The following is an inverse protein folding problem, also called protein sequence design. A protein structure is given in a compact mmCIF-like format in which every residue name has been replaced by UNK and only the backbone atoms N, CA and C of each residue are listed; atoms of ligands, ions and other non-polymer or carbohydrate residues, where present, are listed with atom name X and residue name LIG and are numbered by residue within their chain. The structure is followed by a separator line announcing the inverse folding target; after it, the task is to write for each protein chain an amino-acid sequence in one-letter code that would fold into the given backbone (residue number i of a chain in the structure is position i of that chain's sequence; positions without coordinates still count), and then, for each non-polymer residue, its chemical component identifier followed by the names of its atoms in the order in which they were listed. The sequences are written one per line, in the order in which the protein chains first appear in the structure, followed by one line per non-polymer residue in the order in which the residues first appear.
data_IF_071130451964
#
_entry.id   IF_071130451964
#
_cell.length_a   1.000
_cell.length_b   1.000
_cell.length_c   1.000
_cell.angle_alpha   90.00
_cell.angle_beta   90.00
_cell.angle_gamma   90.00
#
_symmetry.space_group_name_H-M   'P 1'
#
loop_
_entity.id
_entity.type
_entity.pdbx_description
1 polymer ?
#
# COMPACT_ATOMS: atom_id res chain seq x y z
N UNK A 1 -18.09 -9.91 47.46
CA UNK A 1 -17.97 -10.08 46.16
C UNK A 1 -18.06 -9.19 45.45
N UNK A 2 -16.39 -8.22 46.08
CA UNK A 2 -16.74 -6.65 45.08
C UNK A 2 -15.55 -6.59 44.36
N UNK A 3 -14.32 -7.56 44.36
CA UNK A 3 -12.94 -7.40 44.37
C UNK A 3 -12.18 -7.91 43.31
N UNK A 4 -13.37 -8.98 42.61
CA UNK A 4 -12.50 -9.67 41.37
C UNK A 4 -13.16 -9.05 40.08
N UNK A 5 -14.34 -7.71 40.01
CA UNK A 5 -14.68 -7.49 39.00
C UNK A 5 -13.75 -6.34 38.34
N UNK A 6 -12.81 -5.97 39.47
CA UNK A 6 -11.84 -4.29 39.25
C UNK A 6 -10.45 -5.10 37.89
N UNK A 7 -9.98 -6.37 38.72
CA UNK A 7 -8.62 -7.23 37.84
C UNK A 7 -9.43 -7.41 36.30
N UNK A 8 -10.43 -8.20 36.34
CA UNK A 8 -10.73 -8.31 34.92
C UNK A 8 -10.99 -7.12 33.65
N UNK A 9 -10.79 -6.22 34.50
CA UNK A 9 -11.00 -4.45 33.32
C UNK A 9 -9.70 -4.34 33.22
N UNK A 10 -8.54 -4.30 34.02
CA UNK A 10 -7.39 -4.18 33.46
C UNK A 10 -6.31 -4.93 33.08
N UNK A 11 -6.36 -5.83 32.77
CA UNK A 11 -6.42 -7.08 31.78
C UNK A 11 -6.71 -6.86 30.33
N UNK A 12 -7.26 -6.11 30.13
CA UNK A 12 -7.70 -6.31 28.70
C UNK A 12 -7.83 -4.81 27.79
N UNK A 13 -7.05 -4.15 28.48
CA UNK A 13 -6.59 -2.29 27.94
C UNK A 13 -5.19 -2.97 26.75
N UNK A 14 -4.40 -4.00 27.52
CA UNK A 14 -2.89 -4.63 26.85
C UNK A 14 -3.23 -4.83 25.40
N UNK A 15 -4.38 -4.76 24.94
CA UNK A 15 -4.28 -5.75 23.75
C UNK A 15 -4.83 -4.45 22.43
N UNK A 16 -5.18 -3.46 22.95
CA UNK A 16 -5.28 -2.73 22.03
C UNK A 16 -4.32 -1.31 21.58
N UNK A 17 -3.42 -1.44 21.58
CA UNK A 17 -2.29 -0.79 21.60
C UNK A 17 -1.14 -1.18 20.18
N UNK A 18 -1.51 -2.44 19.46
CA UNK A 18 -0.90 -2.99 18.68
C UNK A 18 -1.46 -2.17 17.10
N UNK A 19 -2.39 -0.99 17.00
CA UNK A 19 -3.02 -0.90 15.99
C UNK A 19 -2.37 0.62 15.39
N UNK A 20 -1.22 1.55 15.82
CA UNK A 20 -0.83 1.95 15.08
C UNK A 20 0.79 2.37 15.35
N UNK A 21 1.34 1.08 14.45
CA UNK A 21 2.53 1.17 14.22
C UNK A 21 2.95 2.30 12.79
N UNK A 22 3.55 3.20 13.72
CA UNK A 22 3.73 4.54 12.68
C UNK A 22 3.71 4.27 10.92
N UNK A 23 2.84 4.05 10.35
CA UNK A 23 3.51 4.30 8.86
C UNK A 23 4.83 4.73 8.10
N UNK A 24 5.34 5.82 8.73
CA UNK A 24 6.43 6.51 8.68
C UNK A 24 7.67 4.90 8.65
N UNK A 25 7.66 4.34 9.08
CA UNK A 25 8.46 3.41 9.43
C UNK A 25 8.58 1.98 8.71
N UNK A 26 7.54 1.88 7.78
CA UNK A 26 7.56 0.98 6.89
C UNK A 26 8.37 1.46 5.36
N UNK A 27 9.18 0.39 4.88
CA UNK A 27 9.83 0.64 3.90
C UNK A 27 8.87 0.36 2.40
N UNK A 28 8.27 1.42 1.72
CA UNK A 28 7.62 1.10 0.17
C UNK A 28 8.58 0.42 -0.48
N UNK A 29 10.00 0.75 -0.47
CA UNK A 29 10.52 0.31 -1.41
C UNK A 29 10.43 -0.60 -1.91
N UNK A 30 10.50 -1.06 -3.62
CA UNK A 30 10.39 -2.09 -4.47
C UNK A 30 9.69 -1.85 -5.84
N UNK A 31 9.23 -3.30 -6.61
CA UNK A 31 8.51 -2.93 -7.93
C UNK A 31 7.09 -3.44 -7.02
N UNK A 32 6.19 -2.73 -8.02
CA UNK A 32 4.86 -3.20 -7.91
C UNK A 32 4.47 -3.51 -9.17
N UNK A 33 3.64 -4.58 -8.92
CA UNK A 33 3.04 -5.85 -10.15
C UNK A 33 1.46 -5.46 -10.37
N UNK A 34 1.19 -4.92 -11.37
CA UNK A 34 -0.37 -4.42 -11.34
C UNK A 34 -0.88 -6.05 -12.25
N UNK A 35 -1.50 -6.97 -11.01
CA UNK A 35 -1.50 -8.22 -11.97
C UNK A 35 -3.41 -8.67 -11.82
N UNK A 36 -3.95 -8.97 -13.06
CA UNK A 36 -5.13 -9.22 -13.48
C UNK A 36 -5.11 -10.00 -14.13
N UNK A 37 -6.69 -11.11 -14.86
CA UNK A 37 -7.01 -11.66 -15.68
C UNK A 37 -6.16 -11.25 -17.08
N UNK A 38 -5.68 -9.82 -17.10
CA UNK A 38 -5.29 -10.04 -18.93
C UNK A 38 -3.71 -8.97 -18.75
N UNK A 39 -3.47 -8.82 -17.50
CA UNK A 39 -2.04 -8.67 -17.23
C UNK A 39 -1.56 -8.93 -16.22
N UNK A 40 0.00 -8.64 -16.56
CA UNK A 40 0.83 -9.37 -14.91
C UNK A 40 2.15 -8.60 -15.35
N UNK A 41 2.46 -6.98 -15.17
CA UNK A 41 3.49 -6.22 -15.32
C UNK A 41 4.14 -4.87 -14.26
N UNK A 42 5.00 -4.63 -14.27
CA UNK A 42 5.01 -3.86 -13.01
C UNK A 42 4.86 -2.48 -13.66
N UNK A 43 3.84 -1.78 -12.56
CA UNK A 43 3.17 -0.51 -12.86
C UNK A 43 4.13 0.29 -12.32
N UNK A 44 4.67 0.17 -11.35
CA UNK A 44 5.40 1.73 -10.78
C UNK A 44 6.50 1.00 -10.41
N UNK A 45 7.86 1.38 -9.79
CA UNK A 45 8.72 1.29 -8.89
C UNK A 45 9.06 2.38 -7.58
N UNK A 46 9.17 1.69 -6.67
CA UNK A 46 9.36 3.45 -5.47
C UNK A 46 10.52 2.80 -4.78
N UNK A 47 11.12 4.31 -4.86
CA UNK A 47 12.15 4.37 -4.38
C UNK A 47 12.37 5.21 -3.19
N UNK A 48 12.75 5.40 -1.66
CA UNK A 48 12.31 6.76 -0.84
C UNK A 48 10.93 7.18 -1.01
N UNK A 49 10.61 7.91 -1.16
CA UNK A 49 9.50 8.78 -1.14
C UNK A 49 8.97 9.11 -2.70
N UNK A 50 9.78 8.36 -3.30
CA UNK A 50 8.99 8.88 -5.13
C UNK A 50 8.72 7.26 -5.49
N UNK A 51 8.08 7.19 -6.75
CA UNK A 51 7.39 6.33 -7.62
C UNK A 51 7.83 6.67 -9.11
N UNK A 52 8.39 5.17 -9.61
CA UNK A 52 8.38 5.84 -10.87
C UNK A 52 7.43 5.08 -11.65
N UNK A 53 6.52 5.76 -12.51
CA UNK A 53 5.13 4.54 -13.04
C UNK A 53 5.60 4.52 -14.41
N UNK A 54 5.42 2.85 -14.78
CA UNK A 54 5.81 2.25 -16.39
C UNK A 54 5.04 2.43 -17.21
N UNK A 55 3.91 2.69 -16.90
CA UNK A 55 2.48 2.66 -18.10
C UNK A 55 1.90 3.71 -17.38
N UNK A 56 1.33 5.10 -18.38
CA UNK A 56 0.42 5.33 -18.09
C UNK A 56 0.63 7.54 -18.42
N UNK A 57 -0.55 7.98 -18.32
CA UNK A 57 0.01 9.59 -18.64
C UNK A 57 0.61 10.32 -17.66
N UNK A 58 0.73 9.99 -15.89
CA UNK A 58 1.77 10.56 -15.12
C UNK A 58 3.08 9.42 -15.43
N UNK A 59 4.36 10.13 -14.95
CA UNK A 59 5.18 9.49 -15.58
C UNK A 59 5.94 9.43 -13.24
N UNK A 60 5.12 9.67 -12.67
CA UNK A 60 5.75 9.33 -11.46
C UNK A 60 4.78 9.73 -10.27
N UNK A 61 5.21 9.95 -8.76
CA UNK A 61 4.64 10.49 -7.86
C UNK A 61 5.65 10.65 -6.69
N UNK A 62 5.50 11.23 -5.80
CA UNK A 62 5.92 11.61 -4.13
C UNK A 62 5.01 11.46 -3.92
N UNK A 63 5.31 10.78 -2.64
CA UNK A 63 4.89 9.84 -1.25
C UNK A 63 4.87 10.95 0.27
N UNK A 64 4.24 10.70 0.32
CA UNK A 64 3.51 11.47 2.56
C UNK A 64 3.41 10.37 2.99
N UNK A 65 4.13 9.21 3.04
CA UNK A 65 3.96 8.39 4.50
C UNK A 65 3.19 8.51 5.60
N UNK A 66 3.27 9.88 6.40
CA UNK A 66 2.78 10.06 7.35
C UNK A 66 0.94 10.83 6.88
N UNK A 67 0.67 10.93 6.15
CA UNK A 67 -0.42 11.25 5.30
C UNK A 67 -0.91 10.25 4.79
N UNK A 68 -0.51 9.03 4.51
CA UNK A 68 -0.50 7.82 3.51
C UNK A 68 -0.91 8.75 2.30
N UNK A 69 -0.53 9.77 1.34
CA UNK A 69 -1.00 10.13 0.11
C UNK A 69 0.14 10.03 -0.77
N UNK A 70 -0.66 10.07 -1.74
CA UNK A 70 0.68 10.33 -3.08
C UNK A 70 0.60 11.40 -3.69
N UNK A 71 1.24 12.07 -4.98
CA UNK A 71 0.81 13.55 -5.09
C UNK A 71 1.38 12.88 -6.40
N UNK A 72 0.46 12.81 -7.90
CA UNK A 72 0.83 12.70 -9.13
C UNK A 72 1.93 13.79 -9.74
N UNK A 73 2.94 13.42 -10.84
CA UNK A 73 4.05 13.82 -11.10
C UNK A 73 3.56 13.45 -13.08
N UNK A 74 4.35 14.41 -13.56
CA UNK A 74 4.11 14.82 -15.23
C UNK A 74 4.24 15.67 -15.68
N UNK A 75 4.67 16.27 -16.91
CA UNK A 75 4.83 17.68 -17.36
C UNK A 75 3.27 18.29 -17.78
N UNK A 76 2.17 16.94 -18.22
CA UNK A 76 0.95 17.64 -18.82
C UNK A 76 -0.10 17.15 -17.96
N UNK A 77 0.42 16.44 -16.90
CA UNK A 77 -0.79 16.20 -15.53
C UNK A 77 -1.42 17.21 -14.22
N UNK A 78 -2.61 17.31 -14.38
CA UNK A 78 -2.78 18.45 -13.16
C UNK A 78 -2.19 17.50 -11.78
N UNK A 79 -1.78 18.01 -11.28
CA UNK A 79 -1.41 17.79 -9.88
C UNK A 79 -2.01 17.37 -8.53
N UNK A 80 -2.64 15.96 -8.85
CA UNK A 80 -3.54 15.16 -7.82
C UNK A 80 -2.91 14.33 -6.46
N UNK A 81 -3.54 14.86 -5.74
CA UNK A 81 -3.05 14.17 -4.23
C UNK A 81 -3.93 12.93 -4.62
N UNK A 82 -3.21 11.86 -4.06
CA UNK A 82 -4.55 10.62 -4.02
C UNK A 82 -4.22 10.21 -2.71
N UNK A 83 -5.00 9.34 -1.84
CA UNK A 83 -4.91 8.43 -0.56
C UNK A 83 -4.38 7.49 -1.19
N UNK A 84 -3.43 6.22 -0.69
CA UNK A 84 -2.93 5.38 -0.57
C UNK A 84 -3.37 4.10 0.72
N UNK A 85 -3.31 2.77 0.27
CA UNK A 85 -3.45 2.08 1.99
C UNK A 85 -1.83 1.07 1.76
N UNK A 86 -1.09 1.16 2.03
CA UNK A 86 -0.09 -0.01 2.41
C UNK A 86 -0.13 -1.45 2.83
N UNK A 87 -1.12 -2.41 2.97
CA UNK A 87 -1.05 -3.51 3.84
C UNK A 87 -0.82 -4.71 3.16
N UNK A 88 0.17 -5.77 4.26
CA UNK A 88 0.47 -6.97 3.79
C UNK A 88 0.94 -7.07 2.31
N UNK A 89 2.18 -5.71 2.06
CA UNK A 89 2.75 -6.08 0.82
C UNK A 89 1.75 -5.67 -0.54
N UNK A 90 0.76 -5.09 -0.70
CA UNK A 90 -0.23 -4.62 -1.25
C UNK A 90 -0.24 -3.19 -1.26
N UNK A 91 -0.02 -2.47 -1.77
CA UNK A 91 0.02 -0.83 -2.13
C UNK A 91 -1.42 -0.53 -3.08
N UNK A 92 -2.53 0.10 -2.62
CA UNK A 92 -3.72 0.16 -3.27
C UNK A 92 -4.07 1.48 -3.27
N UNK A 93 -4.17 1.84 -4.65
CA UNK A 93 -4.25 3.76 -4.99
C UNK A 93 -4.82 3.61 -5.95
N UNK A 94 -5.41 4.70 -5.92
CA UNK A 94 -6.11 5.68 -7.94
C UNK A 94 -4.81 6.20 -8.53
N UNK A 95 -4.17 5.45 -9.59
CA UNK A 95 -2.99 6.53 -9.90
C UNK A 95 -3.62 7.16 -11.69
N UNK A 96 -4.86 6.09 -12.17
CA UNK A 96 -5.21 6.22 -13.66
C UNK A 96 -6.73 6.23 -13.87
N UNK A 97 -7.70 6.92 -12.67
CA UNK A 97 -8.87 7.50 -12.55
C UNK A 97 -9.43 6.07 -11.78
N UNK A 98 -8.88 5.13 -11.36
CA UNK A 98 -9.34 3.95 -10.61
C UNK A 98 -8.67 3.34 -9.70
N UNK A 99 -9.15 2.85 -8.49
CA UNK A 99 -8.30 2.21 -7.52
C UNK A 99 -7.90 0.52 -7.87
N UNK A 100 -6.79 0.24 -7.67
CA UNK A 100 -5.88 -0.54 -8.11
C UNK A 100 -5.57 -1.53 -6.78
N UNK A 101 -5.25 -2.46 -6.85
CA UNK A 101 -3.92 -3.36 -5.75
C UNK A 101 -2.99 -3.34 -6.83
N UNK A 102 -1.78 -3.20 -6.00
CA UNK A 102 -0.65 -3.24 -6.59
C UNK A 102 0.57 -4.32 -5.86
N UNK A 103 0.48 -5.16 -6.01
CA UNK A 103 1.30 -6.07 -5.47
C UNK A 103 2.88 -5.81 -5.25
N UNK A 104 3.31 -5.79 -4.46
CA UNK A 104 5.34 -5.92 -4.33
C UNK A 104 5.48 -7.42 -4.64
N UNK A 105 6.74 -7.10 -5.72
CA UNK A 105 7.64 -8.08 -5.98
C UNK A 105 7.75 -8.86 -5.27
N UNK A 106 8.09 -10.57 -5.57
CA UNK A 106 8.55 -11.63 -4.38
C UNK A 106 8.01 -11.31 -3.09
N UNK A 107 6.64 -11.14 -2.95
CA UNK A 107 6.16 -10.56 -1.38
C UNK A 107 5.33 -12.00 -1.80
N UNK A 108 4.44 -12.38 -0.47
CA UNK A 108 3.33 -13.37 -0.18
C UNK A 108 2.12 -12.86 -1.09
N UNK A 109 1.39 -11.74 -1.44
CA UNK A 109 0.60 -11.49 -1.95
C UNK A 109 1.03 -11.45 -3.39
N UNK A 110 2.29 -10.96 -3.87
CA UNK A 110 2.47 -11.11 -5.05
C UNK A 110 2.21 -12.94 -5.61
N UNK A 111 2.91 -13.85 -4.79
CA UNK A 111 2.73 -15.14 -5.30
C UNK A 111 1.47 -15.40 -5.70
N UNK A 112 0.56 -15.41 -4.25
CA UNK A 112 -0.90 -15.71 -4.19
C UNK A 112 -1.76 -14.60 -5.43
N UNK A 113 -1.71 -13.76 -6.06
CA UNK A 113 -2.05 -12.98 -6.94
C UNK A 113 -1.48 -14.20 -8.61
N UNK A 114 -0.44 -13.94 -8.57
CA UNK A 114 -0.03 -14.67 -9.75
C UNK A 114 -0.80 -16.08 -9.75
N UNK A 115 -0.84 -16.81 -8.73
CA UNK A 115 -1.84 -18.39 -8.77
C UNK A 115 -2.92 -18.07 -9.31
N UNK A 116 -3.74 -16.92 -8.41
CA UNK A 116 -5.27 -16.55 -8.89
C UNK A 116 -5.59 -16.27 -9.87
N UNK A 117 -4.88 -15.58 -10.82
CA UNK A 117 -4.61 -15.20 -12.00
C UNK A 117 -4.29 -15.80 -13.41
N UNK A 118 -3.46 -17.40 -12.62
CA UNK A 118 -3.09 -18.93 -14.12
C UNK A 118 -1.52 -17.77 -14.40
N UNK A 119 -0.92 -16.94 -13.72
CA UNK A 119 1.02 -16.82 -14.36
C UNK A 119 1.46 -18.15 -13.30
N UNK A 120 1.31 -18.40 -12.30
CA UNK A 120 1.91 -19.64 -11.80
C UNK A 120 0.75 -20.92 -11.30
#
# INVERSE_FOLDING_TARGET
MKKLFVLLLVSISAFLLMACSKQSNISLDGEYYWINENRNEVAFVITGDTGTIKHGEAEGFTIDKEKSTIQLLGENIIKLTKSYTFKNDVFTVDISGMKHDYYKKDSKAYQEALKKYGYQ
#
